data_IF_402704556797
#
_entry.id   IF_402704556797
#
_cell.length_a   1.000
_cell.length_b   1.000
_cell.length_c   1.000
_cell.angle_alpha   90.00
_cell.angle_beta   90.00
_cell.angle_gamma   90.00
#
_symmetry.space_group_name_H-M   'P 1'
#
loop_
_entity.id
_entity.type
_entity.pdbx_description
1 polymer ?
#
# COMPACT_ATOMS: atom_id res chain seq x y z
N UNK A 1 -8.09 16.97 0.16
CA UNK A 1 -8.63 15.64 0.53
C UNK A 1 -9.79 15.87 -0.31
N UNK A 2 -9.66 14.62 -1.47
CA UNK A 2 -10.84 14.21 -1.84
C UNK A 2 -11.94 13.08 -1.88
N UNK A 3 -12.83 13.36 -0.91
CA UNK A 3 -13.83 12.64 -0.82
C UNK A 3 -14.76 12.07 -1.80
N UNK A 4 -14.90 10.45 -1.66
CA UNK A 4 -15.72 10.10 -2.46
C UNK A 4 -16.77 8.89 -1.85
N UNK A 5 -18.01 8.87 -2.65
CA UNK A 5 -19.09 8.06 -2.07
C UNK A 5 -19.72 6.73 -2.97
N UNK A 6 -19.64 5.90 -2.04
CA UNK A 6 -20.30 4.51 -2.84
C UNK A 6 -21.21 3.74 -2.11
N UNK A 7 -21.85 2.41 -2.70
CA UNK A 7 -22.96 1.62 -1.42
C UNK A 7 -22.16 1.68 0.08
N UNK A 8 -20.58 1.75 0.07
CA UNK A 8 -20.60 1.31 1.49
C UNK A 8 -20.20 2.31 2.24
N UNK A 9 -19.80 3.48 1.60
CA UNK A 9 -20.13 4.90 2.19
C UNK A 9 -19.57 5.72 2.28
N UNK A 10 -18.90 7.07 2.94
CA UNK A 10 -17.82 8.06 2.08
C UNK A 10 -16.23 7.47 2.63
N UNK A 11 -15.40 7.40 1.41
CA UNK A 11 -14.03 7.08 1.68
C UNK A 11 -13.31 8.67 1.57
N UNK A 12 -12.37 9.05 2.32
CA UNK A 12 -11.55 9.74 1.78
C UNK A 12 -10.12 9.53 1.39
N UNK A 13 -9.22 10.26 0.68
CA UNK A 13 -8.17 9.64 -0.20
C UNK A 13 -7.03 10.00 0.78
N UNK A 14 -6.27 9.11 1.03
CA UNK A 14 -5.01 9.18 1.55
C UNK A 14 -4.14 9.19 0.74
N UNK A 15 -3.78 9.28 -0.46
CA UNK A 15 -3.03 9.40 -1.44
C UNK A 15 -2.83 8.77 -2.09
N UNK A 16 -2.11 8.69 -3.63
CA UNK A 16 -1.64 7.85 -4.78
C UNK A 16 -0.04 7.49 -4.38
N UNK A 17 0.91 6.49 -4.65
CA UNK A 17 2.03 6.69 -4.53
C UNK A 17 2.75 5.51 -5.83
N UNK A 18 3.49 5.67 -6.34
CA UNK A 18 4.12 4.87 -7.38
C UNK A 18 5.19 4.07 -6.51
N UNK A 19 4.74 2.64 -6.24
CA UNK A 19 5.35 1.30 -5.68
C UNK A 19 6.75 0.77 -6.44
N UNK A 20 8.06 0.83 -5.83
CA UNK A 20 8.91 0.42 -6.06
C UNK A 20 9.79 -0.77 -5.80
N UNK A 21 10.92 -1.36 -6.40
CA UNK A 21 11.78 -2.48 -5.82
C UNK A 21 13.08 -2.32 -4.89
N UNK A 22 13.28 -0.74 -5.04
CA UNK A 22 14.56 -0.39 -4.43
C UNK A 22 14.03 -0.52 -3.00
N UNK A 23 13.32 0.35 -2.80
CA UNK A 23 12.95 1.23 -1.43
C UNK A 23 10.97 1.12 -0.69
N UNK A 24 11.01 1.26 0.37
CA UNK A 24 9.76 1.45 1.12
C UNK A 24 9.21 2.84 0.65
N UNK A 25 7.99 2.71 -0.20
CA UNK A 25 6.96 3.80 -0.74
C UNK A 25 6.34 3.33 0.68
N UNK A 26 6.33 5.02 0.80
CA UNK A 26 5.58 5.50 2.00
C UNK A 26 4.68 7.26 1.59
N UNK A 27 3.06 6.42 2.14
CA UNK A 27 2.01 7.08 1.81
C UNK A 27 2.04 8.51 2.88
N UNK A 28 1.43 9.29 2.46
CA UNK A 28 1.62 10.56 3.25
C UNK A 28 0.38 10.47 5.03
N UNK A 29 1.33 10.57 5.94
CA UNK A 29 0.40 10.31 7.28
C UNK A 29 -0.72 10.00 7.18
N UNK A 30 -1.45 8.60 7.65
CA UNK A 30 -3.21 8.57 7.87
C UNK A 30 -3.29 8.99 8.52
N UNK A 31 -4.87 10.16 8.57
CA UNK A 31 -5.52 10.42 9.98
C UNK A 31 -5.94 9.23 10.39
N UNK A 32 -6.05 9.09 11.94
CA UNK A 32 -6.39 8.41 13.17
C UNK A 32 -7.80 7.61 13.20
N UNK A 33 -8.88 8.20 12.25
CA UNK A 33 -10.24 7.66 12.52
C UNK A 33 -10.97 6.99 11.69
N UNK A 34 -10.08 6.32 10.56
CA UNK A 34 -9.93 5.80 9.76
C UNK A 34 -10.21 4.07 9.98
N UNK A 35 -11.17 2.99 10.71
CA UNK A 35 -10.97 1.49 10.87
C UNK A 35 -10.82 0.29 9.97
N UNK A 36 -11.83 1.28 8.24
CA UNK A 36 -11.33 0.34 6.93
C UNK A 36 -10.68 1.05 5.71
N UNK A 37 -9.76 0.29 4.97
CA UNK A 37 -8.91 0.78 4.46
C UNK A 37 -9.40 0.42 3.33
N UNK A 38 -9.49 0.81 2.00
CA UNK A 38 -9.22 0.68 0.81
C UNK A 38 -8.21 0.81 -0.14
N UNK A 39 -7.47 -0.22 -0.64
CA UNK A 39 -6.30 -0.20 -1.70
C UNK A 39 -6.80 -0.62 -2.81
N UNK A 40 -6.53 0.62 -3.90
CA UNK A 40 -7.13 0.21 -4.96
C UNK A 40 -5.29 0.48 -6.06
N UNK A 41 -5.53 -0.30 -7.21
CA UNK A 41 -4.06 -0.17 -7.71
C UNK A 41 -4.08 -0.89 -9.18
N UNK A 42 -3.63 0.05 -10.02
CA UNK A 42 -3.33 -0.30 -11.21
C UNK A 42 -2.28 -0.26 -11.75
N UNK A 43 -1.71 -1.60 -12.80
CA UNK A 43 -0.87 -1.75 -13.67
C UNK A 43 -0.64 -1.34 -14.94
N UNK A 44 0.02 -0.20 -15.26
CA UNK A 44 0.45 0.05 -16.80
C UNK A 44 0.57 -1.30 -17.24
N UNK A 45 0.29 -2.29 -18.04
CA UNK A 45 0.31 -3.63 -18.36
C UNK A 45 1.56 -3.26 -19.85
N UNK A 46 1.37 -2.42 -20.44
CA UNK A 46 2.05 -2.03 -21.98
C UNK A 46 3.52 -1.66 -21.49
N UNK A 47 3.76 -0.80 -20.22
CA UNK A 47 4.76 -0.77 -19.14
C UNK A 47 5.43 -1.69 -18.52
N UNK A 48 4.45 -2.75 -17.98
CA UNK A 48 4.89 -3.99 -17.61
C UNK A 48 5.79 -4.37 -17.71
N UNK A 49 7.38 -4.47 -17.79
CA UNK A 49 8.65 -5.29 -18.34
C UNK A 49 8.00 -6.53 -17.66
N UNK A 50 7.44 -7.29 -16.60
CA UNK A 50 7.44 -8.45 -15.70
C UNK A 50 5.86 -8.64 -16.23
N UNK A 51 5.25 -8.73 -17.39
CA UNK A 51 3.73 -9.08 -17.37
C UNK A 51 3.75 -10.21 -17.87
N UNK A 52 4.86 -11.12 -17.81
CA UNK A 52 4.95 -12.57 -17.82
C UNK A 52 5.43 -13.57 -16.82
N UNK A 53 5.59 -12.70 -15.84
CA UNK A 53 6.73 -13.31 -14.23
C UNK A 53 5.29 -12.99 -13.06
N UNK A 54 4.81 -14.07 -12.33
CA UNK A 54 4.31 -14.24 -11.32
C UNK A 54 5.11 -14.19 -10.07
N UNK A 55 6.23 -14.51 -10.22
CA UNK A 55 7.25 -13.98 -9.51
C UNK A 55 7.33 -12.37 -8.77
N UNK A 56 6.39 -11.45 -9.26
CA UNK A 56 6.44 -10.35 -8.61
C UNK A 56 4.91 -10.03 -7.43
N UNK A 57 5.06 -9.89 -6.15
CA UNK A 57 4.38 -9.04 -5.78
C UNK A 57 4.71 -8.00 -4.83
N UNK A 58 3.24 -7.08 -4.39
CA UNK A 58 3.77 -5.83 -3.57
C UNK A 58 3.49 -6.74 -2.15
N UNK A 59 4.17 -6.48 -1.23
CA UNK A 59 3.76 -6.43 0.11
C UNK A 59 3.67 -4.77 0.61
N UNK A 60 2.61 -4.66 1.49
CA UNK A 60 1.92 -3.26 1.95
C UNK A 60 1.84 -4.20 3.44
N UNK A 61 2.64 -2.90 4.03
CA UNK A 61 1.79 -2.96 5.82
C UNK A 61 1.83 -1.20 6.25
N UNK A 62 1.07 -1.87 7.58
CA UNK A 62 0.99 -0.50 8.70
C UNK A 62 2.23 -0.48 9.15
N UNK A 63 2.65 0.95 9.19
CA UNK A 63 3.87 1.43 10.14
C UNK A 63 3.39 1.82 11.39
N UNK A 64 3.55 2.26 12.65
CA UNK A 64 3.20 2.83 13.61
C UNK A 64 4.07 3.39 14.17
N UNK A 65 4.30 4.35 14.55
CA UNK A 65 5.31 5.55 15.08
C UNK A 65 4.50 5.14 16.73
N UNK A 66 5.52 4.90 17.80
CA UNK A 66 5.15 5.01 19.49
C UNK A 66 5.73 6.27 20.04
N UNK A 67 5.64 6.59 20.92
CA UNK A 67 5.86 7.42 21.29
C UNK A 67 7.15 7.23 22.49
N UNK A 68 7.12 5.48 22.57
CA UNK A 68 8.19 4.69 22.85
C UNK A 68 9.43 4.78 21.55
N UNK A 69 10.45 4.63 21.72
CA UNK A 69 11.71 4.51 20.11
C UNK A 69 11.35 3.20 19.62
N UNK A 70 10.31 2.42 19.50
CA UNK A 70 10.25 1.69 18.83
C UNK A 70 8.75 1.51 17.80
N UNK A 71 9.07 1.39 16.86
CA UNK A 71 8.39 1.20 15.47
C UNK A 71 7.67 0.05 15.40
N UNK A 72 6.23 0.05 15.34
CA UNK A 72 5.48 -1.36 15.58
C UNK A 72 5.28 -1.51 14.06
N UNK A 73 5.10 -2.35 13.75
CA UNK A 73 5.03 -2.90 12.26
C UNK A 73 3.65 -4.12 12.01
N UNK A 74 2.63 -3.78 11.08
CA UNK A 74 1.58 -4.81 11.50
C UNK A 74 1.92 -6.19 10.71
N UNK A 75 1.19 -7.00 10.85
CA UNK A 75 1.52 -8.35 9.63
C UNK A 75 1.21 -7.37 7.88
N UNK A 76 2.33 -7.59 7.23
CA UNK A 76 2.47 -7.48 5.93
C UNK A 76 1.36 -8.39 5.15
N UNK A 77 0.55 -7.45 3.45
CA UNK A 77 -0.41 -8.23 3.12
C UNK A 77 0.24 -8.48 1.70
N UNK A 78 -0.13 -9.47 0.68
CA UNK A 78 0.55 -8.98 -0.39
C UNK A 78 -0.42 -8.99 -1.37
N UNK A 79 -0.49 -7.65 -2.55
CA UNK A 79 -0.94 -7.85 -3.90
C UNK A 79 -0.65 -8.19 -4.62
N UNK A 80 -0.70 -8.39 -5.73
CA UNK A 80 -0.37 -9.49 -6.94
C UNK A 80 -0.83 -8.61 -8.55
N UNK A 81 0.47 -7.66 -9.18
CA UNK A 81 0.24 -7.04 -10.20
C UNK A 81 -0.74 -7.98 -11.17
N UNK A 82 -1.78 -6.95 -11.58
CA UNK A 82 -3.31 -7.41 -12.66
C UNK A 82 -3.26 -6.77 -13.72
N UNK A 83 -3.86 -7.12 -14.36
CA UNK A 83 -4.20 -6.00 -15.68
C UNK A 83 -5.03 -5.36 -15.45
N UNK A 84 -6.49 -5.91 -14.64
CA UNK A 84 -7.73 -5.30 -14.52
C UNK A 84 -7.28 -4.53 -12.84
N UNK A 85 -7.97 -3.33 -12.77
CA UNK A 85 -7.74 -2.62 -11.16
C UNK A 85 -8.30 -3.68 -10.55
N UNK A 86 -7.62 -4.08 -9.45
CA UNK A 86 -8.01 -4.48 -7.89
C UNK A 86 -8.73 -3.72 -6.93
N UNK A 87 -9.41 -3.97 -6.32
CA UNK A 87 -9.74 -3.26 -4.98
C UNK A 87 -9.49 -4.32 -3.68
N UNK A 88 -8.73 -3.99 -2.85
CA UNK A 88 -8.62 -5.16 -1.63
C UNK A 88 -8.93 -4.17 -0.41
N UNK A 89 -10.50 -4.68 0.77
CA UNK A 89 -10.16 -3.77 1.76
C UNK A 89 -9.23 -4.24 3.04
N UNK A 90 -8.86 -3.64 3.59
CA UNK A 90 -8.11 -4.08 4.82
C UNK A 90 -8.84 -3.80 6.08
N UNK A 91 -9.26 -4.47 7.41
CA UNK A 91 -10.02 -3.97 8.82
C UNK A 91 -8.12 -3.91 9.70
N UNK A 92 -8.17 -2.63 10.19
CA UNK A 92 -6.72 -2.26 11.45
C UNK A 92 -7.11 -3.37 12.50
N UNK A 93 -6.43 -4.22 12.53
CA UNK A 93 -6.25 -5.16 14.04
C UNK A 93 -6.14 -4.25 15.29
N UNK A 94 -7.59 -4.32 16.10
CA UNK A 94 -7.74 -3.69 17.48
C UNK A 94 -6.46 -4.45 18.53
N UNK A 95 -5.49 -4.33 18.29
CA UNK A 95 -4.33 -5.07 18.77
C UNK A 95 -3.56 -3.52 18.92
N UNK A 96 -3.61 -2.99 18.66
CA UNK A 96 -2.56 -1.68 18.26
C UNK A 96 -3.57 -0.43 18.67
N UNK A 97 -3.63 -0.26 20.54
CA UNK A 97 -4.57 0.59 21.86
C UNK A 97 -4.42 2.44 20.92
N UNK A 98 -4.97 2.61 20.79
CA UNK A 98 -4.60 4.19 19.70
C UNK A 98 -4.14 4.81 20.83
N UNK A 99 -3.69 4.81 22.31
CA UNK A 99 -3.23 5.77 23.10
C UNK A 99 -1.93 5.99 23.45
N UNK A 100 -1.21 5.27 22.32
CA UNK A 100 0.54 5.79 22.79
C UNK A 100 1.01 5.92 21.03
N UNK A 101 0.03 5.88 20.05
CA UNK A 101 0.82 5.83 18.87
C UNK A 101 0.83 7.73 18.20
N UNK A 102 1.70 7.79 17.77
CA UNK A 102 2.27 9.34 17.39
C UNK A 102 1.44 9.39 15.98
N UNK A 103 2.26 8.22 15.05
CA UNK A 103 2.10 8.35 13.58
C UNK A 103 1.35 7.03 13.20
N UNK A 104 0.40 7.10 11.81
CA UNK A 104 0.05 5.80 11.54
C UNK A 104 0.66 6.39 9.96
N UNK A 105 1.27 5.19 9.03
CA UNK A 105 1.30 5.24 8.02
C UNK A 105 1.90 3.68 6.94
N UNK A 106 1.33 3.88 5.73
CA UNK A 106 1.01 2.77 5.14
C UNK A 106 2.66 2.38 4.36
N UNK A 107 2.87 1.78 3.93
CA UNK A 107 4.39 1.22 3.48
C UNK A 107 4.43 0.42 2.67
N UNK A 108 4.85 -0.44 1.30
CA UNK A 108 4.71 -0.60 0.19
C UNK A 108 5.68 -0.86 -0.17
N UNK A 109 6.15 -2.31 -0.92
CA UNK A 109 7.53 -2.61 -1.38
C UNK A 109 6.73 -3.99 -2.34
N UNK A 110 7.83 -3.31 -3.66
CA UNK A 110 7.71 -4.36 -4.47
C UNK A 110 8.57 -5.40 -4.33
N UNK A 111 8.09 -6.56 -3.98
CA UNK A 111 9.22 -7.43 -3.91
C UNK A 111 9.02 -8.78 -5.06
N UNK A 112 10.60 -9.21 -5.38
CA UNK A 112 10.73 -10.11 -6.25
C UNK A 112 11.18 -11.44 -5.73
N UNK A 113 10.60 -12.41 -6.55
CA UNK A 113 11.20 -13.76 -6.29
C UNK A 113 12.40 -14.42 -7.07
N UNK A 114 13.50 -14.34 -6.75
CA UNK A 114 14.84 -14.80 -7.43
C UNK A 114 15.69 -13.70 -8.70
N UNK A 115 17.15 -13.66 -8.22
CA UNK A 115 18.08 -12.65 -8.68
C UNK A 115 18.45 -12.65 -10.00
N UNK A 116 17.22 -12.83 -10.96
CA UNK A 116 17.70 -12.02 -12.09
C UNK A 116 18.01 -10.54 -12.25
N UNK A 117 19.42 -10.20 -12.53
CA UNK A 117 20.24 -8.84 -13.11
C UNK A 117 18.58 -8.24 -13.77
N UNK A 118 17.98 -7.19 -12.91
CA UNK A 118 17.22 -6.15 -13.52
C UNK A 118 18.15 -5.05 -13.47
N UNK A 119 17.68 -3.94 -14.12
CA UNK A 119 18.26 -2.19 -14.18
C UNK A 119 18.01 -1.94 -13.24
N UNK A 120 18.33 -0.83 -12.41
CA UNK A 120 17.63 -0.05 -11.54
C UNK A 120 16.94 0.68 -12.23
N UNK A 121 16.65 0.94 -13.57
CA UNK A 121 15.61 1.75 -14.06
C UNK A 121 14.58 0.99 -14.89
N UNK A 122 14.49 -0.50 -14.91
CA UNK A 122 13.78 -1.18 -15.11
C UNK A 122 12.93 -1.47 -13.67
N UNK A 123 12.06 0.32 -13.42
CA UNK A 123 11.05 0.23 -12.40
C UNK A 123 9.80 -1.12 -12.38
N UNK A 124 9.41 -0.92 -11.38
CA UNK A 124 8.25 -1.58 -10.90
C UNK A 124 6.89 -0.81 -11.46
N UNK A 125 7.69 0.32 -12.67
CA UNK A 125 7.29 1.08 -12.47
C UNK A 125 5.58 2.24 -13.10
N UNK A 126 5.20 1.08 -13.03
CA UNK A 126 3.60 1.45 -12.87
C UNK A 126 2.95 0.97 -12.12
N UNK A 127 3.07 0.29 -10.90
CA UNK A 127 1.68 0.17 -10.07
C UNK A 127 1.84 1.62 -9.57
N UNK A 128 0.77 2.16 -9.67
CA UNK A 128 -0.36 3.07 -9.20
C UNK A 128 -1.27 2.70 -7.79
N UNK A 129 -0.41 3.11 -6.27
CA UNK A 129 -1.19 2.40 -5.66
C UNK A 129 -2.28 3.50 -4.90
N UNK A 130 -3.15 3.35 -4.88
CA UNK A 130 -4.28 4.46 -4.54
C UNK A 130 -5.03 3.92 -2.78
N UNK A 131 -4.94 4.72 -1.93
CA UNK A 131 -5.54 4.46 -0.79
C UNK A 131 -6.48 5.22 -0.13
N UNK A 132 -7.83 4.78 0.27
CA UNK A 132 -8.32 5.68 0.46
C UNK A 132 -9.25 4.86 2.30
N UNK A 133 -9.29 5.39 3.21
CA UNK A 133 -10.39 4.94 4.15
C UNK A 133 -12.07 6.10 3.99
N UNK A 134 -12.59 4.92 4.98
CA UNK A 134 -13.75 5.06 5.45
C UNK A 134 -13.89 5.77 6.49
N UNK A 135 -14.98 6.69 6.28
CA UNK A 135 -15.56 8.34 7.34
C UNK A 135 -16.43 7.20 8.22
#
# INVERSE_FOLDING_TARGET
MTTFVDDYGIWDSVGEVTVNAVDWSLFPGVIFNGETFRFSYTTDWDKWIFALDDRINIICRFRYGASSSNQIVSPSFRLYPKQDKEIRQYKITDKFRESELTERRIECKAIRRYNRFIPASAGVANLQLKIEYLL
#
